data_IF_312465008826
#
_entry.id   IF_312465008826
#
_cell.length_a   1.000
_cell.length_b   1.000
_cell.length_c   1.000
_cell.angle_alpha   90.00
_cell.angle_beta   90.00
_cell.angle_gamma   90.00
#
_symmetry.space_group_name_H-M   'P 1'
#
loop_
_entity.id
_entity.type
_entity.pdbx_description
1 polymer ?
#
# COMPACT_ATOMS: atom_id res chain seq x y z
N UNK A 1 14.00 -32.09 -33.13
CA UNK A 1 14.39 -31.60 -31.63
C UNK A 1 13.07 -31.37 -30.90
N UNK A 2 12.31 -32.38 -30.77
CA UNK A 2 10.96 -31.78 -30.18
C UNK A 2 10.75 -31.08 -29.25
N UNK A 3 10.55 -30.24 -29.76
CA UNK A 3 9.62 -28.80 -28.05
C UNK A 3 8.52 -29.52 -27.88
N UNK A 4 8.51 -30.76 -26.80
CA UNK A 4 7.35 -30.83 -25.61
C UNK A 4 6.91 -29.09 -24.84
N UNK A 5 5.88 -28.89 -25.24
CA UNK A 5 5.92 -27.21 -25.01
C UNK A 5 5.22 -27.69 -23.78
N UNK A 6 5.96 -26.89 -22.33
CA UNK A 6 5.47 -26.78 -21.17
C UNK A 6 4.19 -25.72 -21.26
N UNK A 7 3.44 -26.87 -20.89
CA UNK A 7 1.59 -25.89 -20.60
C UNK A 7 2.14 -24.72 -20.01
N UNK A 8 1.36 -23.54 -19.89
CA UNK A 8 1.42 -22.41 -19.47
C UNK A 8 1.29 -22.37 -18.35
N UNK A 9 1.88 -22.10 -17.25
CA UNK A 9 1.26 -21.92 -15.78
C UNK A 9 -0.41 -21.65 -15.67
N UNK A 10 -0.65 -22.14 -14.62
CA UNK A 10 -2.15 -21.44 -14.14
C UNK A 10 -1.81 -20.46 -12.86
N UNK A 11 -2.56 -19.48 -13.38
CA UNK A 11 -2.80 -18.57 -12.32
C UNK A 11 -3.72 -18.47 -11.55
N UNK A 12 -4.11 -18.65 -10.29
CA UNK A 12 -5.24 -18.16 -9.39
C UNK A 12 -5.26 -16.47 -9.34
N UNK A 13 -6.15 -16.49 -9.45
CA UNK A 13 -6.61 -15.17 -8.70
C UNK A 13 -7.86 -15.32 -7.68
N UNK A 14 -7.33 -14.32 -6.41
CA UNK A 14 -8.39 -14.43 -5.64
C UNK A 14 -9.30 -13.10 -5.50
N UNK A 15 -10.12 -12.85 -5.52
CA UNK A 15 -11.07 -11.89 -5.94
C UNK A 15 -12.20 -11.52 -4.62
N UNK A 16 -11.91 -11.17 -3.20
CA UNK A 16 -12.77 -10.98 -2.26
C UNK A 16 -13.63 -10.04 -2.30
N UNK A 17 -15.12 -10.09 -2.50
CA UNK A 17 -16.53 -8.93 -2.64
C UNK A 17 -17.02 -9.22 -1.43
N UNK A 18 -17.23 -7.45 -1.40
CA UNK A 18 -18.02 -7.09 -0.21
C UNK A 18 -18.23 -5.74 -1.10
N UNK A 19 -20.35 -5.00 -0.50
CA UNK A 19 -20.64 -3.83 -1.41
C UNK A 19 -19.77 -3.02 -2.93
N UNK A 20 -19.88 -3.81 -3.50
CA UNK A 20 -19.17 -3.93 -4.56
C UNK A 20 -19.91 -4.28 -6.17
N UNK A 21 -21.80 -3.75 -5.89
CA UNK A 21 -22.40 -4.73 -6.41
C UNK A 21 -22.12 -3.81 -8.22
N UNK A 22 -21.61 -2.49 -7.93
CA UNK A 22 -21.49 -1.52 -8.82
C UNK A 22 -20.09 -1.89 -9.59
N UNK A 23 -18.96 -1.98 -9.42
CA UNK A 23 -17.51 -2.25 -9.55
C UNK A 23 -17.63 -3.76 -10.00
N UNK A 24 -18.02 -5.01 -9.84
CA UNK A 24 -18.00 -6.19 -9.93
C UNK A 24 -17.87 -6.60 -11.03
N UNK A 25 -18.54 -6.35 -11.94
CA UNK A 25 -18.63 -6.46 -13.60
C UNK A 25 -17.40 -6.31 -14.14
N UNK A 26 -17.01 -4.92 -14.11
CA UNK A 26 -16.02 -4.73 -14.65
C UNK A 26 -14.84 -5.23 -14.31
N UNK A 27 -14.46 -5.31 -12.70
CA UNK A 27 -13.58 -6.32 -12.59
C UNK A 27 -13.74 -7.39 -12.97
N UNK A 28 -14.68 -8.28 -13.40
CA UNK A 28 -14.94 -9.87 -13.59
C UNK A 28 -14.31 -9.81 -15.21
N UNK A 29 -15.09 -9.12 -15.76
CA UNK A 29 -14.91 -8.80 -17.17
C UNK A 29 -13.01 -8.76 -17.80
N UNK A 30 -12.63 -7.76 -16.88
CA UNK A 30 -11.22 -7.62 -16.63
C UNK A 30 -10.43 -8.71 -16.88
N UNK A 31 -10.90 -9.70 -16.02
CA UNK A 31 -9.96 -10.93 -15.82
C UNK A 31 -10.26 -11.88 -16.88
N UNK A 32 -11.71 -11.90 -17.38
CA UNK A 32 -12.21 -12.83 -18.42
C UNK A 32 -11.32 -11.92 -19.77
N UNK A 33 -10.49 -10.85 -19.96
CA UNK A 33 -9.99 -10.52 -21.40
C UNK A 33 -8.62 -10.33 -20.85
N UNK A 34 -8.32 -11.39 -20.19
CA UNK A 34 -6.62 -11.42 -20.17
C UNK A 34 -6.09 -12.19 -21.18
N UNK A 35 -4.84 -11.67 -21.45
CA UNK A 35 -4.72 -12.68 -22.54
C UNK A 35 -3.72 -14.14 -22.05
N UNK A 36 -2.91 -13.85 -21.11
CA UNK A 36 -2.61 -15.15 -20.62
C UNK A 36 -4.08 -15.61 -20.09
N UNK A 37 -4.30 -17.06 -21.04
CA UNK A 37 -5.53 -17.71 -21.09
C UNK A 37 -5.66 -18.78 -19.63
N UNK A 38 -4.84 -18.76 -19.54
CA UNK A 38 -4.80 -20.13 -18.60
C UNK A 38 -5.02 -19.93 -16.82
N UNK A 39 -6.05 -19.03 -16.43
CA UNK A 39 -6.20 -18.74 -15.21
C UNK A 39 -7.52 -19.33 -14.39
N UNK A 40 -7.88 -19.61 -12.95
CA UNK A 40 -8.73 -19.82 -12.40
C UNK A 40 -9.38 -18.70 -11.95
N UNK A 41 -10.35 -18.15 -10.72
CA UNK A 41 -10.48 -17.18 -10.09
C UNK A 41 -11.29 -17.71 -9.06
N UNK A 42 -11.26 -17.63 -7.64
CA UNK A 42 -11.86 -17.80 -6.38
C UNK A 42 -12.25 -16.36 -6.49
N UNK A 43 -13.22 -15.98 -6.56
CA UNK A 43 -14.67 -15.27 -5.97
C UNK A 43 -15.17 -15.68 -4.52
N UNK A 44 -14.47 -14.38 -3.72
CA UNK A 44 -15.00 -15.02 -2.30
C UNK A 44 -16.37 -13.84 -1.84
N UNK A 45 -17.33 -14.43 -2.12
CA UNK A 45 -18.15 -13.55 -1.56
C UNK A 45 -18.36 -13.17 0.33
N UNK A 46 -17.62 -12.11 0.88
CA UNK A 46 -17.81 -11.94 1.58
C UNK A 46 -18.95 -11.68 3.15
N UNK A 47 -20.02 -12.25 2.90
CA UNK A 47 -21.23 -11.92 3.26
C UNK A 47 -21.87 -10.51 2.91
N UNK A 48 -21.27 -10.03 1.47
CA UNK A 48 -22.05 -8.64 1.08
C UNK A 48 -23.75 -8.48 1.14
N UNK A 49 -23.86 -7.24 1.44
CA UNK A 49 -25.10 -6.55 1.58
C UNK A 49 -25.93 -6.49 0.56
N UNK A 50 -25.21 -6.23 -0.59
CA UNK A 50 -25.72 -5.75 -1.90
C UNK A 50 -25.75 -6.84 -2.70
N UNK A 51 -26.08 -7.00 -4.15
CA UNK A 51 -26.60 -8.22 -5.17
C UNK A 51 -24.96 -8.29 -6.11
N UNK A 52 -23.95 -8.00 -5.07
CA UNK A 52 -22.57 -8.75 -5.44
C UNK A 52 -22.16 -9.85 -5.33
N UNK A 53 -23.13 -10.99 -4.43
CA UNK A 53 -22.99 -12.26 -4.32
C UNK A 53 -23.71 -12.78 -5.58
N UNK A 54 -25.28 -12.30 -5.80
CA UNK A 54 -26.15 -12.71 -7.10
C UNK A 54 -25.18 -12.48 -8.24
N UNK A 55 -24.41 -11.40 -8.34
CA UNK A 55 -23.51 -11.29 -9.95
C UNK A 55 -22.74 -12.13 -9.51
N UNK A 56 -21.67 -12.24 -8.60
CA UNK A 56 -20.82 -13.50 -8.61
C UNK A 56 -20.98 -14.27 -9.36
N UNK A 57 -22.47 -15.24 -8.86
CA UNK A 57 -22.98 -16.50 -9.23
C UNK A 57 -23.16 -16.48 -10.53
N UNK A 58 -23.82 -15.09 -11.17
CA UNK A 58 -24.07 -15.35 -12.48
C UNK A 58 -22.98 -15.25 -13.76
N UNK A 59 -21.96 -14.97 -13.17
CA UNK A 59 -20.54 -14.68 -13.74
C UNK A 59 -20.11 -16.45 -14.31
N UNK A 60 -20.18 -17.06 -12.89
CA UNK A 60 -19.52 -18.09 -12.60
C UNK A 60 -20.50 -19.08 -13.56
N UNK A 61 -21.68 -18.78 -13.71
CA UNK A 61 -22.59 -19.58 -14.11
C UNK A 61 -21.87 -19.99 -16.28
N UNK A 62 -21.30 -18.99 -16.25
CA UNK A 62 -21.35 -18.16 -17.93
C UNK A 62 -19.73 -18.49 -17.72
N UNK A 63 -18.64 -18.79 -16.69
CA UNK A 63 -17.17 -18.42 -16.99
C UNK A 63 -16.81 -19.75 -16.10
N UNK A 64 -16.68 -20.69 -16.51
CA UNK A 64 -16.00 -22.06 -15.80
C UNK A 64 -14.59 -22.02 -15.44
N UNK A 65 -13.95 -20.93 -15.46
CA UNK A 65 -12.47 -20.78 -14.82
C UNK A 65 -13.13 -19.93 -13.65
N UNK A 66 -14.34 -19.46 -13.43
CA UNK A 66 -14.88 -18.82 -12.41
C UNK A 66 -15.25 -19.63 -11.14
N UNK A 67 -14.89 -19.15 -9.83
CA UNK A 67 -16.05 -20.14 -8.66
C UNK A 67 -15.89 -19.04 -7.74
N UNK A 68 -17.36 -19.17 -7.10
CA UNK A 68 -17.58 -18.57 -6.27
C UNK A 68 -17.66 -19.40 -4.96
N UNK A 69 -17.51 -18.79 -3.65
CA UNK A 69 -17.23 -19.24 -2.09
C UNK A 69 -18.01 -17.96 -1.42
N UNK A 70 -19.25 -18.59 -0.70
CA UNK A 70 -20.18 -17.51 0.33
C UNK A 70 -19.92 -17.66 1.85
N UNK A 71 -18.99 -16.47 2.23
CA UNK A 71 -18.93 -16.86 3.79
C UNK A 71 -19.93 -15.75 4.53
N UNK A 72 -19.04 -16.00 5.90
CA UNK A 72 -20.11 -14.86 6.61
C UNK A 72 -18.79 -13.68 6.38
N UNK A 73 -18.82 -12.58 6.72
CA UNK A 73 -18.05 -11.18 7.13
C UNK A 73 -17.17 -11.30 7.63
N UNK A 74 -16.17 -11.53 7.32
CA UNK A 74 -14.46 -11.87 8.13
C UNK A 74 -13.81 -10.50 8.42
N UNK A 75 -13.59 -9.87 6.93
CA UNK A 75 -12.71 -8.72 6.84
C UNK A 75 -12.22 -9.26 5.28
N UNK A 76 -11.72 -8.45 4.80
CA UNK A 76 -10.49 -8.51 3.30
C UNK A 76 -9.84 -9.52 3.72
N UNK A 77 -9.15 -9.59 4.54
CA UNK A 77 -8.18 -10.72 5.09
C UNK A 77 -8.44 -12.19 5.17
N UNK A 78 -9.12 -12.28 5.64
CA UNK A 78 -9.93 -13.54 6.04
C UNK A 78 -10.65 -13.67 4.61
N UNK A 79 -11.39 -12.92 3.81
CA UNK A 79 -11.58 -13.61 2.60
C UNK A 79 -10.73 -13.97 1.42
N UNK A 80 -9.54 -13.25 1.76
CA UNK A 80 -8.53 -13.25 0.81
C UNK A 80 -7.77 -15.05 1.19
N UNK A 81 -7.49 -15.04 2.36
CA UNK A 81 -7.75 -16.44 3.02
C UNK A 81 -8.31 -17.60 3.02
N UNK A 82 -9.68 -17.29 3.04
CA UNK A 82 -10.67 -17.80 2.70
C UNK A 82 -10.33 -18.44 0.88
N UNK A 83 -10.16 -17.70 0.36
CA UNK A 83 -9.68 -17.91 -1.18
C UNK A 83 -8.29 -18.64 -1.68
N UNK A 84 -7.49 -18.49 -0.69
CA UNK A 84 -6.29 -19.19 -0.78
C UNK A 84 -6.78 -21.02 -0.47
N UNK A 85 -7.48 -20.90 0.51
CA UNK A 85 -7.95 -22.68 0.45
C UNK A 85 -8.38 -22.99 -0.25
N UNK A 86 -8.77 -22.25 -1.73
CA UNK A 86 -9.46 -22.90 -3.02
C UNK A 86 -8.23 -22.85 -4.29
N UNK A 87 -7.54 -22.33 -4.07
CA UNK A 87 -6.55 -22.16 -5.17
C UNK A 87 -5.95 -23.22 -5.70
N UNK A 88 -5.56 -23.92 -7.18
CA UNK A 88 -4.88 -25.02 -7.87
C UNK A 88 -3.80 -24.23 -8.38
N UNK A 89 -3.52 -23.10 -8.74
CA UNK A 89 -2.74 -22.96 -9.58
C UNK A 89 -1.48 -22.78 -9.02
N UNK A 90 -0.40 -22.81 -10.07
CA UNK A 90 1.37 -22.48 -9.54
C UNK A 90 1.66 -21.32 -9.29
N UNK A 91 1.04 -19.90 -9.58
CA UNK A 91 0.84 -18.82 -9.18
C UNK A 91 -0.68 -18.35 -8.41
N UNK A 92 -0.28 -17.31 -7.78
CA UNK A 92 -1.09 -16.49 -6.83
C UNK A 92 -0.88 -14.99 -7.07
N UNK A 93 -2.33 -14.65 -7.75
CA UNK A 93 -2.51 -13.33 -7.91
C UNK A 93 -4.24 -12.76 -6.97
N UNK A 94 -4.14 -11.44 -6.88
CA UNK A 94 -5.11 -10.70 -5.64
C UNK A 94 -5.82 -10.12 -6.10
N UNK A 95 -7.01 -9.87 -6.62
CA UNK A 95 -7.74 -8.25 -7.22
C UNK A 95 -8.63 -7.91 -6.58
N UNK A 96 -8.66 -6.62 -6.31
CA UNK A 96 -9.68 -6.00 -5.31
C UNK A 96 -10.74 -6.00 -6.38
N UNK A 97 -12.02 -5.95 -6.02
CA UNK A 97 -13.15 -6.53 -6.94
C UNK A 97 -14.09 -5.11 -7.17
N UNK A 98 -12.91 -4.10 -6.57
CA UNK A 98 -13.77 -3.01 -7.65
C UNK A 98 -12.53 -2.16 -8.56
N UNK A 99 -11.99 -2.92 -8.94
CA UNK A 99 -10.33 -2.68 -9.87
C UNK A 99 -10.56 -3.85 -11.11
N UNK A 100 -9.33 -2.86 -11.57
CA UNK A 100 -9.31 -3.40 -13.24
C UNK A 100 -7.81 -3.79 -13.62
N UNK A 101 -7.41 -4.54 -14.21
CA UNK A 101 -6.84 -5.08 -14.92
C UNK A 101 -6.86 -5.05 -16.07
N UNK A 102 -5.22 -4.65 -16.52
CA UNK A 102 -4.76 -4.51 -17.92
C UNK A 102 -4.78 -5.57 -18.67
N UNK A 103 -5.10 -6.10 -19.72
CA UNK A 103 -5.28 -6.99 -20.59
C UNK A 103 -4.19 -7.71 -20.70
N UNK A 104 -2.75 -7.28 -20.75
CA UNK A 104 -1.76 -8.31 -20.55
C UNK A 104 -0.70 -8.48 -19.04
N UNK A 105 -1.71 -8.24 -17.98
CA UNK A 105 -1.00 -7.96 -16.77
C UNK A 105 -0.50 -9.68 -16.44
N UNK A 106 -1.28 -10.36 -16.44
CA UNK A 106 -1.09 -11.77 -16.43
C UNK A 106 0.44 -12.29 -16.87
N UNK A 107 0.06 -12.04 -18.25
CA UNK A 107 0.89 -12.63 -19.47
C UNK A 107 2.65 -11.76 -19.37
N UNK A 108 2.35 -10.61 -18.28
CA UNK A 108 3.88 -9.81 -18.41
C UNK A 108 4.18 -10.38 -16.95
N UNK A 109 3.71 -10.18 -16.02
CA UNK A 109 4.14 -10.94 -14.54
C UNK A 109 4.24 -12.35 -14.78
N UNK A 110 3.84 -12.97 -15.41
CA UNK A 110 4.22 -14.86 -15.40
C UNK A 110 5.35 -14.81 -16.56
N UNK A 111 5.08 -14.15 -17.39
CA UNK A 111 6.62 -14.16 -18.31
C UNK A 111 8.06 -13.23 -17.55
N UNK A 112 7.62 -12.35 -16.32
CA UNK A 112 8.74 -11.98 -15.63
C UNK A 112 9.09 -13.38 -14.94
N UNK A 113 8.26 -13.85 -14.33
CA UNK A 113 8.49 -14.90 -13.22
C UNK A 113 9.30 -16.28 -14.19
N UNK A 114 8.72 -16.72 -15.00
CA UNK A 114 9.37 -17.94 -16.16
C UNK A 114 10.83 -17.11 -16.57
N UNK A 115 11.25 -16.68 -16.78
CA UNK A 115 12.37 -16.10 -17.32
C UNK A 115 13.36 -15.57 -16.47
N UNK A 116 13.28 -15.11 -14.97
CA UNK A 116 13.75 -15.05 -13.94
C UNK A 116 14.08 -15.81 -13.15
N UNK A 117 13.06 -16.61 -12.64
CA UNK A 117 13.15 -17.61 -11.94
C UNK A 117 12.79 -17.41 -10.40
N UNK A 118 12.39 -15.77 -10.05
CA UNK A 118 12.15 -15.50 -9.09
C UNK A 118 11.16 -15.99 -8.26
N UNK A 119 10.92 -15.48 -7.00
CA UNK A 119 9.85 -16.28 -5.99
C UNK A 119 8.45 -15.30 -6.22
N UNK A 120 8.34 -13.99 -6.44
CA UNK A 120 7.20 -13.04 -7.16
C UNK A 120 7.76 -12.02 -7.82
N UNK A 121 6.38 -11.56 -8.20
CA UNK A 121 7.22 -10.22 -9.70
C UNK A 121 6.01 -8.90 -9.12
N UNK A 122 6.22 -7.72 -9.26
CA UNK A 122 5.88 -6.40 -8.79
C UNK A 122 5.71 -5.66 -9.63
N UNK A 123 4.56 -5.09 -10.38
CA UNK A 123 4.25 -4.29 -11.56
C UNK A 123 3.72 -2.91 -11.20
N UNK A 124 3.98 -1.42 -12.49
CA UNK A 124 3.49 -0.58 -11.78
C UNK A 124 2.03 -0.73 -11.67
N UNK A 125 1.22 0.53 -11.67
CA UNK A 125 0.28 0.73 -11.23
C UNK A 125 -0.44 2.00 -11.70
N UNK A 126 -1.96 2.43 -12.81
CA UNK A 126 -2.43 3.71 -13.09
C UNK A 126 -3.29 3.72 -11.61
N UNK A 127 -4.05 4.59 -11.20
CA UNK A 127 -4.62 5.26 -10.93
C UNK A 127 -5.58 5.79 -11.43
N UNK A 128 -7.09 5.23 -11.47
CA UNK A 128 -8.32 5.95 -12.05
C UNK A 128 -8.95 6.70 -11.27
N UNK A 129 -9.05 7.95 -11.67
CA UNK A 129 -10.01 8.71 -10.88
C UNK A 129 -10.56 9.68 -12.33
N UNK A 130 -12.02 9.59 -12.28
CA UNK A 130 -12.36 10.54 -12.96
C UNK A 130 -12.12 9.97 -14.91
N UNK A 131 -12.67 9.15 -14.58
CA UNK A 131 -11.63 8.32 -16.16
C UNK A 131 -10.80 8.83 -16.74
N UNK A 132 -9.95 9.05 -16.31
CA UNK A 132 -8.54 9.18 -16.28
C UNK A 132 -7.68 8.46 -16.12
N UNK A 133 -6.71 7.96 -16.38
CA UNK A 133 -5.87 6.87 -15.79
C UNK A 133 -4.19 7.87 -15.84
N UNK A 134 -3.87 7.50 -14.79
CA UNK A 134 -2.62 8.47 -14.31
C UNK A 134 -2.00 7.42 -12.89
N UNK A 135 -0.20 7.30 -13.90
CA UNK A 135 0.77 6.68 -12.79
C UNK A 135 1.36 7.92 -11.29
N UNK A 136 0.44 6.92 -10.40
CA UNK A 136 1.51 7.96 -9.12
C UNK A 136 3.05 8.26 -9.18
N UNK A 137 3.55 9.25 -9.38
CA UNK A 137 4.95 9.59 -9.19
C UNK A 137 5.91 9.03 -8.16
N UNK A 138 4.52 8.58 -7.15
CA UNK A 138 5.84 7.16 -6.26
C UNK A 138 5.56 5.85 -6.77
N UNK A 139 4.84 5.78 -7.54
CA UNK A 139 5.03 4.39 -7.68
C UNK A 139 5.88 4.13 -8.84
N UNK A 140 6.00 5.14 -9.83
CA UNK A 140 7.05 5.38 -10.99
C UNK A 140 8.29 5.38 -10.61
N UNK A 141 8.55 5.80 -9.28
CA UNK A 141 9.67 6.35 -8.77
C UNK A 141 10.34 4.67 -7.93
N UNK A 142 9.85 3.62 -7.59
CA UNK A 142 9.93 2.47 -7.49
C UNK A 142 9.82 1.46 -8.15
N UNK A 143 8.92 1.69 -9.12
CA UNK A 143 9.37 0.53 -10.76
C UNK A 143 10.16 0.80 -11.46
N UNK A 144 10.82 2.18 -11.17
CA UNK A 144 11.87 3.06 -12.80
C UNK A 144 13.29 3.14 -11.89
N UNK A 145 14.32 2.51 -12.81
CA UNK A 145 14.41 1.74 -14.04
C UNK A 145 13.84 -0.09 -13.30
N UNK A 146 13.35 -0.91 -14.50
CA UNK A 146 12.89 -2.44 -14.05
C UNK A 146 14.31 -3.35 -13.03
N UNK A 147 13.71 -3.99 -12.07
CA UNK A 147 14.61 -4.94 -11.80
C UNK A 147 14.73 -6.21 -11.56
N UNK A 148 15.58 -7.57 -11.46
CA UNK A 148 14.99 -8.92 -11.81
C UNK A 148 16.08 -9.17 -10.92
N UNK A 149 15.12 -10.51 -9.96
CA UNK A 149 16.06 -11.33 -8.93
C UNK A 149 16.86 -10.43 -8.28
N UNK A 150 16.13 -9.49 -7.85
CA UNK A 150 16.63 -8.49 -6.51
C UNK A 150 15.89 -9.37 -5.06
N UNK A 151 16.98 -8.56 -4.07
CA UNK A 151 16.15 -8.91 -2.45
C UNK A 151 16.25 -7.58 -1.72
N UNK A 152 15.25 -7.44 -0.38
CA UNK A 152 14.88 -6.50 -0.20
C UNK A 152 16.34 -5.47 0.64
N UNK A 153 17.21 -6.13 0.89
CA UNK A 153 18.46 -5.96 1.58
C UNK A 153 18.92 -4.78 0.42
N UNK A 154 19.25 -5.18 -0.95
CA UNK A 154 19.76 -4.26 -2.25
C UNK A 154 19.14 -3.33 -2.39
N UNK A 155 17.05 -3.74 -2.20
CA UNK A 155 16.64 -2.28 -2.55
C UNK A 155 15.55 -2.02 -1.77
N UNK A 156 15.63 -1.64 -0.57
CA UNK A 156 15.06 -1.46 0.40
C UNK A 156 13.60 -0.57 0.10
N UNK A 157 14.14 0.23 -0.63
CA UNK A 157 12.78 1.12 -1.05
C UNK A 157 11.42 0.23 -2.13
N UNK A 158 11.54 -0.48 -2.32
CA UNK A 158 10.47 -1.14 -2.71
C UNK A 158 9.28 -1.90 -1.98
N UNK A 159 9.81 -1.60 -0.79
CA UNK A 159 8.95 -2.04 0.87
C UNK A 159 7.86 -0.97 0.74
N UNK A 160 7.73 -0.18 0.06
CA UNK A 160 6.81 1.38 0.14
C UNK A 160 6.27 0.64 -0.99
N UNK A 161 6.00 -0.11 -1.54
CA UNK A 161 5.26 -0.68 -2.83
C UNK A 161 3.98 -2.01 -1.68
N UNK A 162 3.61 -1.61 -0.68
CA UNK A 162 2.83 -2.18 0.24
C UNK A 162 1.64 -3.13 -0.48
N UNK A 163 1.27 -2.88 -1.53
CA UNK A 163 -0.42 -3.55 -1.97
C UNK A 163 0.04 -5.05 -2.28
N UNK A 164 -0.83 -5.48 -1.86
CA UNK A 164 -1.11 -7.38 -2.75
C UNK A 164 -1.54 -7.26 -4.01
N UNK A 165 -2.10 -6.20 -4.65
CA UNK A 165 -3.02 -6.68 -6.03
C UNK A 165 -1.86 -6.30 -7.19
N UNK A 166 -0.64 -5.66 -7.17
CA UNK A 166 -0.10 -5.34 -8.42
C UNK A 166 1.29 -6.62 -8.51
N UNK A 167 0.88 -7.65 -7.42
CA UNK A 167 2.18 -8.76 -7.65
C UNK A 167 1.24 -10.02 -7.78
N UNK A 168 2.48 -11.00 -8.73
CA UNK A 168 2.21 -11.86 -8.96
C UNK A 168 2.97 -12.97 -8.13
N UNK A 169 2.04 -14.08 -6.90
CA UNK A 169 3.51 -14.89 -6.10
C UNK A 169 3.55 -16.75 -6.76
N UNK A 170 4.88 -17.25 -6.74
CA UNK A 170 4.44 -18.57 -6.81
C UNK A 170 3.90 -19.38 -5.81
N UNK A 171 3.09 -19.77 -6.10
CA UNK A 171 2.26 -20.86 -4.87
C UNK A 171 3.36 -21.41 -3.89
N UNK A 172 4.23 -22.27 -4.31
CA UNK A 172 5.23 -22.82 -3.39
C UNK A 172 6.51 -21.84 -3.31
N UNK A 173 6.26 -20.37 -3.08
CA UNK A 173 6.98 -20.04 -2.21
C UNK A 173 5.93 -19.28 -1.53
N UNK A 174 5.05 -18.66 -1.53
CA UNK A 174 4.29 -18.43 -0.77
C UNK A 174 3.68 -19.32 0.51
N UNK A 175 3.31 -20.62 -0.13
CA UNK A 175 3.95 -21.41 1.33
C UNK A 175 4.68 -22.02 1.76
N UNK A 176 5.73 -22.14 1.36
CA UNK A 176 6.77 -22.27 2.41
C UNK A 176 7.63 -21.04 3.12
N UNK A 177 7.66 -20.18 2.69
CA UNK A 177 7.43 -18.78 3.44
C UNK A 177 6.71 -18.19 4.13
N UNK A 178 5.48 -19.21 5.05
CA UNK A 178 4.01 -19.75 5.44
C UNK A 178 3.83 -18.28 5.36
N UNK A 179 3.09 -17.21 4.23
CA UNK A 179 2.36 -16.25 4.08
C UNK A 179 1.10 -16.26 4.32
N UNK A 180 0.75 -15.58 5.02
CA UNK A 180 -0.91 -15.29 5.17
C UNK A 180 -1.44 -13.78 5.37
N UNK A 181 -2.96 -13.63 5.16
CA UNK A 181 -3.46 -11.95 5.40
C UNK A 181 -3.60 -12.46 6.73
N UNK A 182 -3.59 -11.14 7.32
CA UNK A 182 -3.83 -10.64 9.02
C UNK A 182 -5.62 -10.74 8.53
N UNK A 183 -6.12 -11.31 9.94
CA UNK A 183 -7.82 -11.53 9.63
C UNK A 183 -8.34 -10.21 10.83
N UNK A 184 -9.30 -9.63 10.43
CA UNK A 184 -10.04 -8.70 10.93
C UNK A 184 -9.71 -7.13 11.51
N UNK A 185 -8.26 -7.09 10.75
CA UNK A 185 -7.65 -5.73 10.70
C UNK A 185 -7.59 -5.14 9.23
N UNK A 186 -7.50 -3.56 8.89
CA UNK A 186 -7.46 -3.01 8.16
C UNK A 186 -6.04 -2.97 7.69
N UNK A 187 -5.70 -2.86 6.12
CA UNK A 187 -4.12 -2.67 5.97
C UNK A 187 -3.38 -3.96 5.92
N UNK A 188 -4.52 -4.93 5.81
CA UNK A 188 -3.59 -6.30 6.11
C UNK A 188 -2.65 -6.66 4.86
N UNK A 189 -2.89 -6.23 3.73
CA UNK A 189 -1.42 -6.34 2.99
C UNK A 189 -0.14 -5.79 3.14
N UNK A 190 0.09 -4.63 3.77
CA UNK A 190 1.23 -4.15 4.72
C UNK A 190 2.38 -5.77 5.60
N UNK A 191 1.84 -6.08 6.03
CA UNK A 191 2.41 -6.87 6.82
C UNK A 191 2.92 -7.98 5.92
N UNK A 192 1.88 -8.85 4.87
CA UNK A 192 2.04 -9.55 4.41
C UNK A 192 3.12 -10.02 3.62
N UNK A 193 2.87 -7.86 2.56
CA UNK A 193 4.14 -7.69 1.53
C UNK A 193 5.39 -7.29 1.90
N UNK A 194 5.25 -6.97 3.62
CA UNK A 194 6.59 -6.82 3.92
C UNK A 194 7.49 -8.38 4.00
N UNK A 195 6.74 -9.30 4.80
CA UNK A 195 7.02 -10.29 4.77
C UNK A 195 7.75 -11.19 3.76
N UNK A 196 6.79 -10.82 2.62
CA UNK A 196 7.33 -11.53 1.17
C UNK A 196 8.27 -10.99 0.72
N UNK A 197 8.59 -9.38 0.43
CA UNK A 197 9.74 -8.74 0.23
C UNK A 197 11.10 -9.23 1.13
N UNK A 198 10.97 -9.68 2.34
CA UNK A 198 11.86 -10.08 3.03
C UNK A 198 12.37 -11.33 2.97
N UNK A 199 11.46 -12.56 2.72
CA UNK A 199 12.20 -13.73 2.83
C UNK A 199 12.12 -14.43 0.68
N UNK A 200 11.65 -13.42 -0.46
CA UNK A 200 11.85 -13.88 -1.83
C UNK A 200 13.11 -13.14 -2.00
N UNK A 201 12.90 -14.12 -3.66
CA UNK A 201 13.93 -12.77 -4.50
C UNK A 201 12.23 -11.89 -5.15
N UNK A 202 12.82 -11.29 -5.93
CA UNK A 202 11.79 -10.96 -6.45
C UNK A 202 11.97 -9.99 -7.95
N UNK A 203 11.26 -9.71 -8.87
CA UNK A 203 10.99 -8.69 -10.12
C UNK A 203 10.57 -7.44 -9.96
N UNK A 204 11.04 -6.12 -10.83
CA UNK A 204 10.26 -5.32 -10.54
C UNK A 204 10.08 -4.65 -11.60
N UNK A 205 9.01 -4.64 -12.30
CA UNK A 205 8.34 -4.03 -13.45
C UNK A 205 8.04 -2.94 -13.44
N UNK A 206 8.15 -2.31 -14.36
CA UNK A 206 7.66 -0.60 -14.99
C UNK A 206 5.98 -0.82 -15.66
N UNK A 207 5.89 -1.59 -16.38
CA UNK A 207 4.87 -1.82 -16.85
C UNK A 207 3.63 -1.88 -16.15
N UNK A 208 3.05 -1.29 -16.18
CA UNK A 208 1.60 -0.96 -15.16
C UNK A 208 0.31 -2.26 -15.50
N UNK A 209 0.36 -2.96 -14.28
CA UNK A 209 0.09 -4.25 -14.52
C UNK A 209 -1.48 -4.18 -13.71
N UNK A 210 -2.15 -3.24 -13.10
CA UNK A 210 -3.26 -2.83 -11.95
C UNK A 210 -3.56 -1.48 -12.53
N UNK A 211 -5.41 -1.88 -12.71
CA UNK A 211 -5.71 0.04 -13.33
C UNK A 211 -6.61 -0.04 -11.32
N UNK A 212 -6.28 0.80 -10.41
CA UNK A 212 -6.28 1.13 -9.07
C UNK A 212 -7.92 2.49 -9.25
N UNK A 213 -8.63 1.87 -9.02
CA UNK A 213 -9.90 2.49 -8.74
C UNK A 213 -10.25 4.07 -7.59
N UNK A 214 -10.30 5.11 -7.88
CA UNK A 214 -10.75 5.61 -6.56
C UNK A 214 -12.23 5.61 -6.67
N UNK A 215 -13.57 5.94 -5.75
CA UNK A 215 -14.61 5.85 -5.58
C UNK A 215 -15.14 7.27 -5.50
N UNK A 216 -15.71 7.55 -6.39
CA UNK A 216 -16.40 9.58 -5.48
C UNK A 216 -17.47 8.94 -4.62
N UNK A 217 -17.73 7.94 -3.93
CA UNK A 217 -18.86 8.30 -3.28
C UNK A 217 -18.00 7.75 -1.44
N UNK A 218 -16.53 7.95 -1.68
CA UNK A 218 -15.96 8.22 -0.43
C UNK A 218 -16.24 6.84 0.48
N UNK A 219 -16.66 5.30 -0.27
CA UNK A 219 -16.82 4.73 0.82
C UNK A 219 -15.90 3.44 0.66
N UNK A 220 -14.61 3.70 0.18
CA UNK A 220 -13.28 2.68 0.57
C UNK A 220 -12.36 3.24 1.97
N UNK A 221 -12.44 1.53 2.02
CA UNK A 221 -11.45 1.38 3.63
C UNK A 221 -10.69 2.45 3.39
N UNK A 222 -9.63 2.56 2.32
CA UNK A 222 -8.78 3.78 2.21
C UNK A 222 -9.33 5.15 2.56
N UNK A 223 -10.30 5.79 2.37
CA UNK A 223 -10.79 7.06 3.07
C UNK A 223 -11.66 6.98 4.13
N UNK A 224 -11.30 6.25 5.12
CA UNK A 224 -12.09 6.21 6.38
C UNK A 224 -10.71 6.54 7.87
N UNK A 225 -9.70 7.13 7.04
CA UNK A 225 -8.49 7.91 8.18
C UNK A 225 -9.03 8.58 9.63
N UNK A 226 -10.33 9.19 9.31
CA UNK A 226 -10.07 10.00 10.73
C UNK A 226 -11.13 9.40 12.06
N UNK A 227 -11.46 7.79 11.52
CA UNK A 227 -11.82 7.38 12.51
C UNK A 227 -11.23 6.50 13.40
N UNK A 228 -11.65 6.98 15.20
CA UNK A 228 -10.90 5.90 15.67
C UNK A 228 -9.97 4.03 15.11
N UNK A 229 -11.10 3.84 14.99
CA UNK A 229 -10.60 2.39 14.58
C UNK A 229 -9.80 2.05 13.33
N UNK A 230 -9.91 3.02 12.62
CA UNK A 230 -9.01 3.03 11.17
C UNK A 230 -7.73 3.51 11.73
N UNK A 231 -7.36 4.59 12.94
CA UNK A 231 -6.04 4.83 13.22
C UNK A 231 -5.39 3.03 14.20
N UNK A 232 -6.18 3.02 15.11
CA UNK A 232 -6.02 1.84 15.66
C UNK A 232 -4.95 0.45 15.09
N UNK A 233 -6.41 0.11 13.98
CA UNK A 233 -5.70 -0.75 12.90
C UNK A 233 -4.56 -0.45 12.21
N UNK A 234 -4.10 0.85 11.63
CA UNK A 234 -3.22 1.72 10.76
C UNK A 234 -1.88 1.54 12.20
N UNK A 235 -2.12 1.90 13.12
CA UNK A 235 -0.61 1.50 14.51
C UNK A 235 -0.21 -0.03 14.55
N UNK A 236 -1.74 -0.71 14.29
CA UNK A 236 -1.23 -2.53 14.59
C UNK A 236 -0.75 -2.99 13.42
N UNK A 237 -0.94 -2.20 12.22
CA UNK A 237 -0.37 -3.16 11.29
C UNK A 237 1.12 -2.47 10.88
N UNK A 238 1.33 -1.22 11.53
CA UNK A 238 2.40 -0.63 11.36
C UNK A 238 3.37 -1.59 12.32
N UNK A 239 3.07 -1.64 13.45
CA UNK A 239 3.95 -3.07 14.46
C UNK A 239 4.12 -4.22 13.93
N UNK A 240 3.12 -4.97 13.15
CA UNK A 240 3.84 -5.83 12.30
C UNK A 240 4.67 -6.12 11.45
N UNK A 241 5.04 -5.03 10.84
CA UNK A 241 5.37 -4.73 9.50
C UNK A 241 6.80 -4.25 10.69
N UNK A 242 7.38 -3.71 11.52
CA UNK A 242 8.03 -3.41 11.84
C UNK A 242 8.39 -4.78 12.87
N UNK A 243 8.10 -5.53 13.48
CA UNK A 243 8.16 -6.71 14.16
C UNK A 243 9.31 -7.81 13.28
N UNK A 244 8.14 -8.02 11.62
CA UNK A 244 8.94 -8.11 10.51
C UNK A 244 9.99 -8.01 10.30
N UNK A 245 10.50 -6.54 10.25
CA UNK A 245 11.76 -6.44 9.40
C UNK A 245 12.96 -6.46 10.83
N UNK A 246 12.72 -6.67 12.00
CA UNK A 246 13.14 -6.56 13.00
C UNK A 246 13.65 -7.77 13.24
N UNK A 247 12.49 -9.08 13.20
CA UNK A 247 13.04 -10.56 13.40
C UNK A 247 13.96 -10.84 11.79
N UNK A 248 13.94 -9.87 10.88
CA UNK A 248 14.56 -10.06 9.58
C UNK A 248 16.09 -10.35 9.72
N UNK A 249 16.29 -9.16 10.95
CA UNK A 249 17.40 -8.77 11.40
C UNK A 249 18.51 -8.10 10.34
N UNK A 250 17.85 -7.02 9.52
CA UNK A 250 19.14 -6.55 8.86
C UNK A 250 18.82 -4.68 9.01
N UNK A 251 19.95 -4.42 9.84
CA UNK A 251 19.36 -3.24 10.30
C UNK A 251 19.20 -2.14 9.35
N UNK A 252 19.89 -1.78 8.38
CA UNK A 252 19.71 -1.06 6.90
C UNK A 252 18.20 -0.96 6.49
N UNK A 253 17.77 -2.64 6.25
CA UNK A 253 16.20 -2.37 5.68
C UNK A 253 15.37 -1.83 7.29
N UNK A 254 15.86 -2.48 8.12
CA UNK A 254 14.84 -1.99 9.48
C UNK A 254 15.10 -0.38 9.25
N UNK A 255 16.35 0.40 9.08
CA UNK A 255 16.25 1.94 9.14
C UNK A 255 15.21 2.34 8.03
N UNK A 256 15.43 1.39 7.33
CA UNK A 256 14.47 2.36 6.40
C UNK A 256 12.92 2.05 6.11
N UNK A 257 12.74 0.93 6.58
CA UNK A 257 11.24 1.17 6.62
C UNK A 257 10.71 1.30 7.93
N UNK A 258 11.32 1.68 8.83
CA UNK A 258 10.63 3.20 10.09
C UNK A 258 11.32 4.57 9.51
N UNK A 259 11.98 5.07 8.95
CA UNK A 259 12.30 6.28 8.40
C UNK A 259 11.51 6.82 7.54
N UNK A 260 11.26 5.60 6.26
CA UNK A 260 10.63 5.88 5.12
C UNK A 260 9.46 5.56 5.13
N UNK A 261 9.17 3.96 5.09
CA UNK A 261 7.88 3.79 4.74
C UNK A 261 6.85 3.81 6.14
N UNK A 262 6.90 3.27 7.49
CA UNK A 262 6.19 3.41 8.11
C UNK A 262 5.96 5.00 8.65
N UNK A 263 7.33 6.05 8.37
CA UNK A 263 6.53 7.30 8.17
C UNK A 263 6.04 7.88 7.52
N UNK A 264 6.37 7.40 6.26
CA UNK A 264 5.41 7.87 4.84
C UNK A 264 4.35 8.40 4.29
N UNK A 265 3.11 7.46 5.10
CA UNK A 265 2.04 7.63 5.28
C UNK A 265 1.21 8.27 6.61
N UNK A 266 2.11 9.06 7.23
CA UNK A 266 1.69 9.79 8.32
C UNK A 266 1.34 11.23 7.74
N UNK A 267 1.60 11.98 7.27
CA UNK A 267 1.25 12.76 6.31
C UNK A 267 -0.17 13.16 5.96
N UNK A 268 -0.69 12.15 5.65
CA UNK A 268 -2.61 11.84 5.52
C UNK A 268 -3.31 12.09 6.73
N UNK A 269 -2.48 11.49 7.79
CA UNK A 269 -3.18 11.42 9.21
C UNK A 269 -2.80 12.64 9.88
N UNK A 270 -1.82 13.56 9.53
CA UNK A 270 -1.95 14.88 10.33
C UNK A 270 -2.48 16.12 9.62
N UNK A 271 -2.91 15.66 8.01
CA UNK A 271 -3.72 16.29 7.76
C UNK A 271 -5.30 16.26 8.55
N UNK A 272 -5.40 15.53 9.37
CA UNK A 272 -7.07 15.72 9.88
C UNK A 272 -6.78 15.87 10.89
N UNK A 273 -5.70 16.73 11.80
CA UNK A 273 -5.28 17.17 13.63
C UNK A 273 -6.03 17.82 13.36
N UNK A 274 -6.97 19.01 12.06
CA UNK A 274 -7.40 20.07 12.56
C UNK A 274 -9.35 19.70 13.01
N UNK A 275 -9.74 18.30 12.82
CA UNK A 275 -11.01 18.16 12.79
C UNK A 275 -10.95 17.11 13.64
N UNK A 276 -9.74 16.51 13.98
CA UNK A 276 -9.42 15.12 15.29
C UNK A 276 -10.08 15.27 16.54
N UNK A 277 -10.76 14.19 17.03
CA UNK A 277 -11.17 14.35 18.12
C UNK A 277 -10.20 14.45 19.42
N UNK A 278 -10.26 14.40 20.28
CA UNK A 278 -9.45 14.60 21.84
C UNK A 278 -8.77 13.16 21.62
N UNK A 279 -9.57 11.60 21.61
CA UNK A 279 -9.25 10.55 21.45
C UNK A 279 -8.06 10.44 20.30
N UNK A 280 -8.52 10.75 19.37
CA UNK A 280 -8.08 10.41 18.02
C UNK A 280 -6.53 10.86 18.06
N UNK A 281 -6.31 12.12 18.65
CA UNK A 281 -5.15 12.73 19.19
C UNK A 281 -4.80 12.07 19.86
N UNK A 282 -4.94 11.59 21.13
CA UNK A 282 -3.81 10.59 21.67
C UNK A 282 -3.46 9.55 21.24
N UNK A 283 -4.45 8.67 20.34
CA UNK A 283 -3.93 7.71 19.70
C UNK A 283 -2.78 7.85 18.77
N UNK A 284 -3.17 8.92 18.32
CA UNK A 284 -2.10 9.60 17.13
C UNK A 284 -0.33 9.58 17.87
N UNK A 285 -0.64 10.54 18.57
CA UNK A 285 0.51 10.79 19.85
C UNK A 285 0.92 9.42 20.64
N UNK A 286 0.34 8.92 21.12
CA UNK A 286 0.67 7.62 21.02
C UNK A 286 1.73 6.45 20.67
N UNK A 287 0.91 6.53 19.51
CA UNK A 287 1.79 5.40 18.45
C UNK A 287 2.64 6.43 17.69
N UNK A 288 2.98 7.71 17.34
CA UNK A 288 4.48 8.22 17.37
C UNK A 288 5.07 7.73 18.58
N UNK A 289 5.05 8.05 19.32
CA UNK A 289 6.00 7.80 20.55
C UNK A 289 6.51 6.80 20.32
N UNK A 290 5.52 5.85 20.26
CA UNK A 290 5.74 4.04 20.11
C UNK A 290 6.96 3.73 19.57
N UNK A 291 6.74 4.78 18.06
CA UNK A 291 7.67 4.32 17.05
C UNK A 291 8.32 4.97 16.69
N UNK A 292 8.83 6.38 16.78
CA UNK A 292 9.54 7.13 16.80
C UNK A 292 9.99 8.12 17.92
N UNK A 293 9.71 7.88 19.07
CA UNK A 293 9.72 8.48 20.66
C UNK A 293 11.39 8.68 20.56
N UNK A 294 12.24 7.74 20.60
CA UNK A 294 13.93 7.50 20.63
C UNK A 294 14.23 7.91 19.48
N UNK A 295 14.23 8.14 18.06
CA UNK A 295 14.40 8.48 17.17
C UNK A 295 13.77 10.10 16.49
N UNK A 296 13.07 10.54 16.79
CA UNK A 296 12.04 11.63 16.16
C UNK A 296 11.96 11.60 14.93
N UNK A 297 10.66 12.25 14.24
CA UNK A 297 10.12 12.40 13.13
C UNK A 297 10.78 13.26 12.01
N UNK A 298 11.30 14.01 12.77
CA UNK A 298 12.49 14.89 12.16
C UNK A 298 13.49 14.18 11.39
N UNK A 299 13.96 13.20 11.24
CA UNK A 299 14.82 11.90 11.06
C UNK A 299 14.40 11.62 9.82
N UNK A 300 13.01 11.45 9.88
CA UNK A 300 12.36 10.70 8.65
C UNK A 300 12.55 11.45 7.46
N UNK A 301 11.62 10.46 6.33
CA UNK A 301 11.86 11.12 4.99
C UNK A 301 10.06 11.73 5.07
N UNK A 302 9.43 12.06 5.87
CA UNK A 302 8.55 12.74 5.82
C UNK A 302 8.88 14.45 5.02
N UNK A 303 8.05 14.51 4.14
CA UNK A 303 8.14 16.33 3.74
C UNK A 303 8.58 17.18 4.71
N UNK A 304 9.45 18.16 4.29
CA UNK A 304 9.63 18.80 5.64
C UNK A 304 8.51 19.38 6.74
N UNK A 305 7.26 20.00 5.58
CA UNK A 305 6.50 20.27 6.65
C UNK A 305 5.57 19.59 7.61
N UNK A 306 5.61 18.18 7.03
CA UNK A 306 5.39 17.29 7.65
C UNK A 306 6.37 16.19 8.93
N UNK A 307 7.21 16.49 8.49
CA UNK A 307 8.32 16.55 9.74
C UNK A 307 8.10 17.40 10.91
N UNK A 308 7.89 18.85 10.30
CA UNK A 308 7.48 19.70 11.47
C UNK A 308 6.04 19.20 12.32
N UNK A 309 5.10 18.98 11.85
CA UNK A 309 4.21 18.39 12.35
C UNK A 309 4.46 17.44 13.28
N UNK A 310 5.03 16.09 12.83
CA UNK A 310 5.50 15.28 13.50
C UNK A 310 6.26 15.90 14.76
N UNK A 311 7.35 16.35 15.14
CA UNK A 311 7.67 17.16 15.96
C UNK A 311 6.92 17.63 16.73
N UNK A 312 5.83 18.41 16.25
CA UNK A 312 4.41 18.65 17.19
C UNK A 312 3.62 17.96 18.10
N UNK A 313 3.52 16.87 17.25
CA UNK A 313 2.58 15.73 17.78
C UNK A 313 3.76 14.95 18.85
N UNK A 314 5.04 14.89 18.84
CA UNK A 314 6.19 14.42 19.73
C UNK A 314 6.02 15.58 21.21
N UNK A 315 6.24 16.67 20.78
CA UNK A 315 5.55 17.74 21.98
C UNK A 315 4.30 17.58 22.04
N UNK A 316 3.46 17.14 22.32
CA UNK A 316 2.09 17.61 21.89
C UNK A 316 0.86 18.76 22.16
N UNK A 317 2.13 19.66 21.07
CA UNK A 317 1.60 20.73 20.71
C UNK A 317 0.51 20.33 19.56
N UNK A 318 -0.70 20.23 20.15
CA UNK A 318 -1.86 19.96 19.20
C UNK A 318 -2.42 21.15 18.48
N UNK A 319 -2.51 22.12 19.10
CA UNK A 319 -3.20 23.64 18.42
C UNK A 319 -2.28 23.41 17.44
N UNK A 320 -1.23 24.14 17.59
CA UNK A 320 -0.34 24.32 16.59
C UNK A 320 0.04 23.31 15.15
N UNK A 321 -0.30 22.30 15.71
CA UNK A 321 0.00 20.89 14.62
C UNK A 321 -1.44 21.44 13.96
N UNK A 322 -2.68 21.40 14.93
CA UNK A 322 -3.83 21.59 13.82
C UNK A 322 -3.79 23.40 12.80
N UNK A 323 -2.81 24.14 13.64
CA UNK A 323 -3.18 25.37 12.26
C UNK A 323 -1.94 25.16 11.75
N UNK A 324 -0.74 24.16 11.31
CA UNK A 324 0.13 24.09 10.65
C UNK A 324 -0.80 23.38 9.68
N UNK A 325 -1.12 22.16 9.88
CA UNK A 325 -2.13 21.72 9.43
C UNK A 325 -3.24 22.66 8.11
N UNK A 326 -3.74 23.42 8.49
CA UNK A 326 -4.20 24.25 8.46
C UNK A 326 -4.04 24.76 7.25
N UNK A 327 -3.21 25.44 7.87
CA UNK A 327 -2.37 26.35 6.50
C UNK A 327 -1.82 25.72 5.80
N UNK A 328 -1.46 24.36 5.78
CA UNK A 328 -0.59 23.53 4.62
C UNK A 328 -1.79 23.56 3.72
N UNK A 329 -3.15 22.84 4.33
CA UNK A 329 -4.08 22.42 3.16
C UNK A 329 -4.44 23.87 2.72
N UNK A 330 -4.48 24.90 2.50
CA UNK A 330 -4.07 26.00 1.97
C UNK A 330 -3.17 26.68 1.11
N UNK A 331 -2.06 26.15 0.85
CA UNK A 331 -0.87 26.36 -0.01
C UNK A 331 -1.08 25.83 -1.61
N UNK A 332 -0.55 26.24 -2.40
CA UNK A 332 -0.82 25.99 -4.01
C UNK A 332 0.66 25.36 -4.56
N UNK A 333 0.84 24.23 -3.73
CA UNK A 333 2.44 23.67 -3.98
C UNK A 333 3.13 23.62 -2.73
N UNK A 334 4.16 23.00 -2.97
CA UNK A 334 5.40 22.87 -1.51
C UNK A 334 5.05 24.25 -0.42
N UNK A 335 5.91 24.31 0.37
CA UNK A 335 5.86 25.77 1.27
C UNK A 335 7.07 26.33 1.23
N UNK A 336 7.14 27.75 1.47
CA UNK A 336 7.92 28.55 1.42
C UNK A 336 9.07 28.27 1.79
N UNK A 337 10.33 28.54 1.50
CA UNK A 337 11.95 28.57 2.40
C UNK A 337 12.52 29.50 2.39
N UNK A 338 13.55 29.52 3.43
CA UNK A 338 14.68 30.83 3.61
C UNK A 338 15.80 29.63 3.82
N UNK A 339 16.61 31.05 3.33
CA UNK A 339 18.57 30.66 4.06
C UNK A 339 18.78 31.31 4.70
N UNK A 340 19.11 30.54 5.53
CA UNK A 340 19.81 31.36 6.75
C UNK A 340 21.66 31.96 6.28
N UNK A 341 21.57 33.31 6.29
CA UNK A 341 22.77 33.27 5.57
C UNK A 341 24.01 33.28 6.34
N UNK A 342 24.00 32.94 7.57
CA UNK A 342 25.21 32.56 8.00
C UNK A 342 25.84 31.19 7.79
N UNK A 343 24.67 30.30 7.68
CA UNK A 343 24.78 29.00 7.48
C UNK A 343 24.75 28.48 6.70
N UNK A 344 24.07 29.30 5.21
CA UNK A 344 23.80 28.79 4.25
C UNK A 344 22.72 27.35 4.74
N UNK A 345 22.20 27.19 5.56
CA UNK A 345 21.20 26.06 5.89
C UNK A 345 20.26 26.36 5.14
N UNK A 346 19.06 25.45 4.77
CA UNK A 346 17.81 25.88 4.31
C UNK A 346 16.75 25.33 5.31
N UNK A 347 15.63 26.26 5.59
CA UNK A 347 14.46 26.17 6.39
C UNK A 347 12.94 26.63 6.09
N UNK A 348 12.18 26.01 6.44
CA UNK A 348 10.52 26.45 6.06
C UNK A 348 10.70 27.85 6.75
N UNK A 349 9.72 28.00 5.78
CA UNK A 349 9.61 30.01 6.04
C UNK A 349 7.81 29.49 6.58
N UNK A 350 7.97 29.32 7.58
CA UNK A 350 6.41 29.28 8.31
C UNK A 350 6.37 30.69 8.81
N UNK A 351 4.88 31.43 8.24
CA UNK A 351 4.53 32.73 8.97
C UNK A 351 4.26 32.40 10.44
N UNK A 352 4.74 33.36 11.01
CA UNK A 352 4.69 33.80 12.61
C UNK A 352 3.12 33.66 13.08
N UNK A 353 2.20 33.89 12.23
CA UNK A 353 0.70 33.62 12.67
C UNK A 353 0.25 32.22 12.71
N UNK A 354 0.81 31.27 11.82
CA UNK A 354 0.88 30.11 12.26
C UNK A 354 1.62 29.28 13.52
N UNK A 355 2.73 29.67 13.46
CA UNK A 355 3.90 29.10 14.22
C UNK A 355 5.12 30.00 14.34
N UNK A 356 4.99 30.46 15.95
CA UNK A 356 6.48 30.99 16.25
C UNK A 356 7.24 29.87 16.44
N UNK A 357 8.41 29.78 15.21
CA UNK A 357 9.43 29.05 14.84
C UNK A 357 10.65 29.21 15.55
N UNK A 358 10.61 30.44 16.53
CA UNK A 358 11.74 30.19 17.54
C UNK A 358 11.59 29.43 18.58
N UNK A 359 10.46 29.00 18.86
CA UNK A 359 9.66 27.95 19.70
C UNK A 359 10.54 26.09 19.30
N UNK A 360 10.93 26.32 18.38
CA UNK A 360 10.94 24.93 17.38
C UNK A 360 12.34 24.50 17.20
N UNK A 361 12.29 23.33 17.63
CA UNK A 361 13.87 22.83 17.33
C UNK A 361 14.17 23.11 15.62
N UNK A 362 15.46 23.68 15.60
CA UNK A 362 15.74 24.05 14.20
C UNK A 362 15.79 22.73 13.46
N UNK A 363 16.13 21.87 14.03
CA UNK A 363 16.26 20.14 13.50
C UNK A 363 14.36 20.05 12.57
N UNK A 364 13.75 20.39 13.57
CA UNK A 364 12.40 20.33 12.50
C UNK A 364 11.77 20.86 11.63
N UNK A 365 12.83 22.24 11.52
CA UNK A 365 12.32 22.94 10.52
C UNK A 365 13.22 23.27 9.04
N UNK A 366 14.17 22.33 9.67
CA UNK A 366 15.25 22.30 8.22
C UNK A 366 14.86 21.31 7.02
N UNK A 367 15.01 22.14 5.74
CA UNK A 367 14.76 21.44 4.38
C UNK A 367 16.32 20.96 3.95
N UNK A 368 16.51 19.75 3.68
CA UNK A 368 17.09 19.44 2.75
C UNK A 368 17.80 19.31 1.77
N UNK A 369 18.87 19.71 1.30
CA UNK A 369 19.27 19.56 -0.25
C UNK A 369 18.68 18.90 -1.25
N UNK A 370 18.01 17.76 -1.34
CA UNK A 370 17.49 17.23 -1.75
C UNK A 370 15.79 17.95 -1.89
N UNK A 371 15.60 18.46 -1.32
CA UNK A 371 14.28 18.86 -0.47
C UNK A 371 13.77 20.32 -1.31
N UNK A 372 14.94 20.87 -1.71
CA UNK A 372 14.86 22.60 -2.15
C UNK A 372 15.19 22.20 -3.81
#
# INVERSE_FOLDING_TARGET
MKWFGRRQPLVSVVVPVYAVEEWLPACLASLVAQTHTRWEAVVVDDGTPDRAGEIADEWAAREPRIRVVHTHNGGLGAARNEGLRHVRGDYLAFLDSDDVLPPTALAVLVGSLEASGSDFATGSVLRWEDGTLSEPPWMRRLHHPPLTGVRAHDHPEILGDVFAWNKLFRRSFWESAGLSWPERIRYEDQPTTTRAYLAGTFDVLDEPVYHWRIRSDGTSITQQRASVPDLVDRWETKRMTLASVEEHGDPEVTSYVVDRVLAGDLWRYFLLIPGASEEWWRLLRAGVLELWGQRSLVHSGLPPVHRLCGWLVEQDRRAEAAELMTWVAGLDGPADRVQDVASGAWRLDVPHRVLDVATVDPAALEVRPHEV
#
